data_IF_396694693301
#
_entry.id   IF_396694693301
#
_cell.length_a   1.000
_cell.length_b   1.000
_cell.length_c   1.000
_cell.angle_alpha   90.00
_cell.angle_beta   90.00
_cell.angle_gamma   90.00
#
_symmetry.space_group_name_H-M   'P 1'
#
loop_
_entity.id
_entity.type
_entity.pdbx_description
1 polymer ?
#
# COMPACT_ATOMS: atom_id res chain seq x y z
N UNK A 1 -3.69 -25.74 0.99
CA UNK A 1 -2.58 -25.90 -0.15
C UNK A 1 -3.50 -25.09 -1.41
N UNK A 2 -2.63 -24.20 -1.77
CA UNK A 2 -1.38 -24.18 -2.24
C UNK A 2 -1.14 -22.35 -1.84
N UNK A 3 -0.20 -21.19 -2.20
CA UNK A 3 0.77 -21.44 -2.67
C UNK A 3 2.35 -20.48 -2.14
N UNK A 4 3.38 -21.36 -2.54
CA UNK A 4 4.54 -20.42 -2.11
C UNK A 4 4.77 -19.13 -3.29
N UNK A 5 5.67 -18.66 -2.66
CA UNK A 5 5.99 -17.12 -4.11
C UNK A 5 7.65 -16.86 -3.30
N UNK A 6 8.74 -17.29 -4.36
CA UNK A 6 9.71 -16.95 -3.92
C UNK A 6 10.42 -15.49 -4.56
N UNK A 7 10.51 -14.17 -4.13
CA UNK A 7 10.48 -12.60 -4.39
C UNK A 7 12.23 -12.11 -4.57
N UNK A 8 12.60 -12.33 -5.43
CA UNK A 8 13.03 -10.89 -6.23
C UNK A 8 12.40 -10.92 -7.52
N UNK A 9 12.60 -9.96 -8.66
CA UNK A 9 12.88 -8.37 -8.84
C UNK A 9 10.97 -7.81 -9.39
N UNK A 10 10.44 -7.00 -9.01
CA UNK A 10 9.59 -6.34 -9.26
C UNK A 10 7.65 -7.18 -9.03
N UNK A 11 7.58 -6.64 -7.62
CA UNK A 11 6.05 -7.10 -7.19
C UNK A 11 5.39 -6.34 -7.57
N UNK A 12 4.49 -6.50 -8.14
CA UNK A 12 2.94 -6.41 -8.24
C UNK A 12 2.15 -7.43 -7.21
N UNK A 13 1.98 -7.18 -7.02
CA UNK A 13 0.52 -8.07 -5.90
C UNK A 13 -0.95 -7.26 -5.93
N UNK A 14 -1.87 -7.70 -6.32
CA UNK A 14 -3.18 -7.44 -6.05
C UNK A 14 -3.82 -8.54 -5.66
N UNK A 15 -5.40 -8.40 -4.49
CA UNK A 15 -5.99 -9.42 -3.99
C UNK A 15 -7.23 -8.30 -3.06
N UNK A 16 -7.99 -9.40 -2.74
CA UNK A 16 -9.47 -8.68 -2.26
C UNK A 16 -9.66 -9.63 -1.25
N UNK A 17 -10.35 -8.43 0.06
CA UNK A 17 -10.00 -9.08 1.41
C UNK A 17 -10.98 -7.73 2.20
N UNK A 18 -11.87 -8.28 2.67
CA UNK A 18 -12.90 -8.11 4.31
C UNK A 18 -12.07 -7.45 5.21
N UNK A 19 -11.95 -5.95 6.05
CA UNK A 19 -11.67 -5.69 7.11
C UNK A 19 -11.97 -6.13 8.26
N UNK A 20 -10.92 -6.16 9.15
CA UNK A 20 -10.67 -6.49 10.49
C UNK A 20 -9.67 -5.51 11.17
N UNK A 21 -10.89 -4.90 12.48
CA UNK A 21 -9.99 -4.00 12.70
C UNK A 21 -8.56 -4.44 13.53
N UNK A 22 -8.14 -5.85 13.20
CA UNK A 22 -7.13 -6.73 13.94
C UNK A 22 -6.72 -7.31 12.52
N UNK A 23 -4.83 -6.94 12.38
CA UNK A 23 -4.30 -7.75 11.36
C UNK A 23 -4.58 -6.93 9.82
N UNK A 24 -4.94 -5.43 9.98
CA UNK A 24 -5.11 -4.70 8.87
C UNK A 24 -3.99 -4.71 7.38
N UNK A 25 -2.64 -4.87 7.95
CA UNK A 25 -1.72 -4.69 7.15
C UNK A 25 -1.44 -5.82 6.49
N UNK A 26 -1.59 -6.91 7.38
CA UNK A 26 -1.16 -8.14 7.21
C UNK A 26 -2.44 -9.19 6.19
N UNK A 27 -3.77 -8.40 6.65
CA UNK A 27 -4.61 -8.38 6.00
C UNK A 27 -4.65 -8.32 4.38
N UNK A 28 -4.41 -6.97 4.50
CA UNK A 28 -4.48 -5.81 2.99
C UNK A 28 -3.33 -7.02 1.65
N UNK A 29 -1.94 -6.79 2.19
CA UNK A 29 -0.61 -7.57 2.33
C UNK A 29 -0.31 -8.35 1.92
N UNK A 30 -0.92 -9.23 3.17
CA UNK A 30 -0.51 -10.94 2.92
C UNK A 30 1.11 -10.95 4.25
N UNK A 31 0.95 -12.43 4.67
CA UNK A 31 2.05 -12.19 5.49
C UNK A 31 3.66 -12.28 5.20
N UNK A 32 3.97 -11.76 3.80
CA UNK A 32 4.56 -11.62 3.41
C UNK A 32 5.46 -10.68 3.75
N UNK A 33 4.24 -9.79 4.38
CA UNK A 33 4.52 -7.53 4.18
C UNK A 33 6.22 -7.89 5.18
N UNK A 34 5.77 -8.84 6.22
CA UNK A 34 7.10 -8.72 6.77
C UNK A 34 8.38 -9.34 6.74
N UNK A 35 8.81 -9.62 5.74
CA UNK A 35 9.85 -9.84 5.00
C UNK A 35 10.36 -8.92 4.41
N UNK A 36 10.06 -7.58 4.06
CA UNK A 36 10.64 -6.33 4.00
C UNK A 36 11.82 -6.05 5.12
N UNK A 37 12.83 -5.49 4.58
CA UNK A 37 13.89 -4.92 5.90
C UNK A 37 13.78 -3.55 5.69
N UNK A 38 12.60 -3.24 6.67
CA UNK A 38 11.93 -1.32 6.48
C UNK A 38 12.81 -1.44 8.17
N UNK A 39 13.55 -0.28 8.28
CA UNK A 39 14.11 0.49 9.30
C UNK A 39 13.26 2.17 9.86
N UNK A 40 13.06 2.64 8.65
CA UNK A 40 12.30 3.90 8.67
C UNK A 40 10.74 3.68 7.67
N UNK A 41 9.35 3.75 8.20
CA UNK A 41 8.13 3.60 8.22
C UNK A 41 7.54 5.03 8.05
N UNK A 42 6.87 5.21 7.00
CA UNK A 42 5.64 6.42 7.12
C UNK A 42 4.64 6.04 6.76
N UNK A 43 3.75 6.27 8.03
CA UNK A 43 2.30 6.20 7.57
C UNK A 43 0.65 7.46 7.37
N UNK A 44 0.64 7.22 6.17
CA UNK A 44 0.04 8.57 5.63
C UNK A 44 -1.39 8.27 6.11
N UNK A 45 -2.01 9.28 7.29
CA UNK A 45 -3.61 8.85 7.72
C UNK A 45 -3.75 8.11 9.06
N UNK A 46 -2.20 7.58 9.73
CA UNK A 46 -2.58 6.56 10.54
C UNK A 46 -3.87 6.94 11.79
N UNK A 47 -4.70 7.70 11.77
CA UNK A 47 -6.11 8.31 12.51
C UNK A 47 -5.18 8.01 13.69
N UNK A 48 -6.58 6.64 14.52
CA UNK A 48 -6.62 6.53 15.94
C UNK A 48 -5.46 5.54 16.24
N UNK A 49 -4.37 4.79 15.22
CA UNK A 49 -3.40 4.22 14.81
C UNK A 49 -3.12 2.83 15.37
N UNK A 50 -4.42 2.19 15.06
CA UNK A 50 -4.68 0.88 14.58
C UNK A 50 -3.74 0.11 13.90
N UNK A 51 -3.83 0.62 12.42
CA UNK A 51 -2.79 0.06 11.40
C UNK A 51 -0.65 0.56 12.41
N UNK A 52 -1.09 1.63 12.52
CA UNK A 52 -0.14 2.25 13.47
C UNK A 52 0.95 0.75 14.43
N UNK A 53 -0.02 0.40 15.35
CA UNK A 53 0.04 -0.16 16.44
C UNK A 53 0.34 -1.89 15.52
N UNK A 54 -0.50 -2.58 14.51
CA UNK A 54 0.29 -3.11 13.57
C UNK A 54 1.61 -3.48 13.04
N UNK A 55 1.78 -1.84 12.38
CA UNK A 55 3.03 -1.98 11.72
C UNK A 55 4.66 -2.21 12.70
N UNK A 56 4.17 -1.45 14.06
CA UNK A 56 5.20 -1.78 14.64
C UNK A 56 5.28 -3.22 15.15
N UNK A 57 4.11 -3.86 15.73
CA UNK A 57 4.10 -5.68 15.70
C UNK A 57 5.21 -6.20 14.56
N UNK A 58 4.81 -5.63 13.09
CA UNK A 58 5.30 -6.37 12.51
C UNK A 58 6.79 -5.67 11.57
N UNK A 59 7.09 -4.74 12.36
CA UNK A 59 8.80 -4.35 11.96
C UNK A 59 9.11 -3.68 13.38
N UNK A 60 9.19 -4.66 14.39
CA UNK A 60 9.51 -4.25 15.72
C UNK A 60 10.83 -3.34 15.87
N UNK A 61 12.20 -3.46 14.95
CA UNK A 61 13.45 -2.49 14.87
C UNK A 61 13.29 -1.32 14.03
N UNK A 62 12.37 -1.24 13.38
CA UNK A 62 11.06 0.07 12.48
C UNK A 62 11.00 1.14 13.24
N UNK A 63 11.70 2.72 12.81
CA UNK A 63 11.05 3.62 13.41
C UNK A 63 9.81 4.29 12.46
N UNK A 64 9.39 4.38 13.44
CA UNK A 64 7.28 4.54 12.82
C UNK A 64 7.46 5.54 12.46
N UNK A 65 6.74 6.74 11.51
CA UNK A 65 5.81 8.17 11.78
C UNK A 65 4.88 8.07 11.18
N UNK A 66 4.11 8.90 11.53
CA UNK A 66 2.35 8.87 11.16
C UNK A 66 2.54 10.40 11.41
N UNK A 67 1.68 10.77 9.57
CA UNK A 67 1.09 12.52 9.67
C UNK A 67 -0.45 11.93 9.39
N UNK A 68 -1.03 12.94 10.03
CA UNK A 68 -2.81 13.03 9.63
C UNK A 68 -3.04 14.76 10.28
N UNK A 69 -4.08 15.04 9.71
CA UNK A 69 -4.36 16.11 9.60
C UNK A 69 -5.40 16.35 10.81
N UNK A 70 -5.95 15.14 11.50
CA UNK A 70 -6.80 15.62 12.47
C UNK A 70 -5.93 14.94 13.73
N UNK A 71 -5.58 16.42 14.76
CA UNK A 71 -5.11 16.52 15.79
C UNK A 71 -5.58 15.33 16.98
N UNK A 72 -6.94 15.10 17.10
CA UNK A 72 -7.24 14.68 17.90
C UNK A 72 -7.08 13.36 17.83
N UNK A 73 -7.10 12.56 16.61
CA UNK A 73 -6.73 11.04 16.18
C UNK A 73 -5.55 10.60 16.69
N UNK A 74 -4.62 11.89 16.56
CA UNK A 74 -3.65 11.89 16.74
C UNK A 74 -2.66 11.87 18.63
N UNK A 75 -3.54 12.22 18.69
CA UNK A 75 -3.87 11.61 20.99
C UNK A 75 -4.22 10.60 21.15
N UNK A 76 -5.09 9.63 20.15
CA UNK A 76 -5.44 8.39 20.07
C UNK A 76 -4.34 7.86 19.87
N UNK A 77 -3.73 7.83 18.77
CA UNK A 77 -2.43 7.30 18.23
C UNK A 77 -1.68 7.36 18.50
N UNK A 78 -1.14 8.62 19.61
CA UNK A 78 -0.13 8.35 20.49
C UNK A 78 0.28 7.52 21.91
N UNK A 79 -1.07 7.22 22.15
CA UNK A 79 -1.16 6.44 23.67
C UNK A 79 -1.38 4.77 23.12
N UNK A 80 -1.45 4.44 21.72
CA UNK A 80 -2.14 3.08 21.31
C UNK A 80 -0.35 2.41 21.11
N UNK A 81 0.19 3.44 20.47
CA UNK A 81 2.12 3.38 19.45
C UNK A 81 2.80 4.20 20.09
N UNK A 82 2.99 4.39 21.45
CA UNK A 82 3.95 5.33 22.42
C UNK A 82 5.41 5.60 21.74
N UNK A 83 6.03 4.61 21.35
CA UNK A 83 7.26 4.58 20.33
C UNK A 83 7.37 5.23 19.09
N UNK A 84 6.01 6.05 18.42
CA UNK A 84 5.90 5.92 16.87
C UNK A 84 5.49 7.69 17.27
N UNK A 85 6.61 8.28 16.54
CA UNK A 85 6.70 9.70 15.75
C UNK A 85 5.34 9.86 15.35
N UNK A 86 4.77 10.74 15.95
CA UNK A 86 3.32 11.42 15.22
C UNK A 86 3.29 12.94 14.68
N UNK A 87 3.25 13.45 13.75
CA UNK A 87 2.84 15.10 13.27
C UNK A 87 1.82 14.96 12.90
N UNK A 88 1.04 16.23 13.02
CA UNK A 88 0.00 16.79 12.68
C UNK A 88 0.23 17.47 11.75
N UNK A 89 -0.27 17.25 9.91
CA UNK A 89 0.09 17.80 8.94
C UNK A 89 -0.80 16.94 7.75
N UNK A 90 -0.68 17.96 6.82
CA UNK A 90 -1.01 17.47 5.31
C UNK A 90 0.01 16.47 5.02
N UNK A 91 -0.63 15.06 5.28
CA UNK A 91 0.03 13.85 4.87
C UNK A 91 -0.05 13.33 3.17
N UNK A 92 -0.33 14.34 2.27
CA UNK A 92 -0.25 14.00 1.04
C UNK A 92 0.70 15.64 0.47
N UNK A 93 1.26 16.05 0.84
CA UNK A 93 2.35 16.79 1.04
C UNK A 93 4.10 16.26 2.11
N UNK A 94 3.99 14.71 1.92
CA UNK A 94 5.20 14.74 3.34
C UNK A 94 6.97 15.14 2.98
N UNK A 95 7.36 15.55 1.47
CA UNK A 95 8.19 16.40 1.51
C UNK A 95 8.38 17.66 1.99
N UNK A 96 7.50 18.43 2.58
CA UNK A 96 7.50 19.67 3.51
C UNK A 96 8.13 19.29 5.01
N UNK A 97 7.26 18.23 5.88
CA UNK A 97 7.67 18.14 6.82
C UNK A 97 9.16 16.78 6.76
N UNK A 98 9.63 16.31 6.17
CA UNK A 98 10.44 14.82 6.12
C UNK A 98 11.83 15.18 4.79
N UNK A 99 12.99 14.84 4.93
CA UNK A 99 14.10 14.56 4.25
C UNK A 99 13.47 14.09 2.74
N UNK A 100 14.37 14.35 1.93
CA UNK A 100 14.31 13.31 0.90
C UNK A 100 15.05 11.98 1.28
N UNK A 101 14.48 11.45 0.39
CA UNK A 101 14.81 9.43 0.78
C UNK A 101 15.41 9.04 2.09
N UNK A 102 14.02 9.56 2.78
CA UNK A 102 14.45 9.18 4.29
C UNK A 102 13.53 7.80 4.83
N UNK A 103 12.81 7.45 4.23
CA UNK A 103 11.88 6.28 4.03
C UNK A 103 11.72 5.37 3.32
N UNK A 104 12.23 3.84 4.33
CA UNK A 104 12.45 2.83 3.55
C UNK A 104 11.00 2.08 2.87
N UNK A 105 9.91 2.58 4.11
CA UNK A 105 8.25 2.00 3.91
C UNK A 105 7.51 2.91 3.87
N UNK A 106 6.46 3.54 2.81
CA UNK A 106 5.53 4.47 3.12
C UNK A 106 3.98 3.99 3.03
N UNK A 107 3.09 3.80 3.77
CA UNK A 107 2.14 3.29 3.66
C UNK A 107 0.79 4.25 3.59
N UNK A 108 -0.14 3.57 2.65
CA UNK A 108 -1.14 4.54 2.06
C UNK A 108 -2.59 3.75 2.46
N UNK A 109 -2.95 3.62 3.20
CA UNK A 109 -4.66 2.43 3.79
C UNK A 109 -5.53 3.49 3.66
N UNK A 110 -6.22 3.17 2.37
CA UNK A 110 -7.19 3.44 2.29
C UNK A 110 -7.72 5.12 2.60
N UNK A 111 -7.03 5.64 1.73
CA UNK A 111 -6.51 7.40 1.72
C UNK A 111 -6.44 7.66 0.60
N UNK A 112 -5.24 7.82 -0.30
CA UNK A 112 -5.40 8.35 -1.60
C UNK A 112 -6.19 7.60 -2.47
N UNK A 113 -6.39 6.23 -2.65
CA UNK A 113 -7.16 5.90 -3.82
C UNK A 113 -8.40 5.83 -3.62
N UNK A 114 -8.91 5.68 -2.47
CA UNK A 114 -10.64 6.00 -2.16
C UNK A 114 -10.62 7.25 -2.23
N UNK A 115 -9.91 8.56 -1.96
CA UNK A 115 -10.09 10.05 -2.37
C UNK A 115 -10.15 10.26 -4.08
N UNK A 116 -9.20 9.46 -4.89
CA UNK A 116 -9.60 9.54 -6.22
C UNK A 116 -10.69 9.11 -6.75
N UNK A 117 -11.06 7.64 -6.50
CA UNK A 117 -11.88 6.15 -6.92
C UNK A 117 -13.40 7.27 -6.66
N UNK A 118 -13.85 7.83 -5.29
CA UNK A 118 -15.04 8.97 -5.37
C UNK A 118 -15.01 10.28 -5.80
N UNK A 119 -14.09 10.33 -6.80
CA UNK A 119 -13.79 11.48 -7.14
C UNK A 119 -13.98 12.60 -6.21
N UNK A 120 -13.98 12.36 -4.96
CA UNK A 120 -13.35 13.73 -4.13
C UNK A 120 -11.63 14.42 -4.39
N UNK A 121 -11.14 13.82 -5.15
CA UNK A 121 -10.17 14.66 -5.98
C UNK A 121 -9.45 13.86 -7.33
N UNK A 122 -9.44 14.94 -8.23
CA UNK A 122 -8.47 14.92 -9.67
C UNK A 122 -7.40 13.53 -9.55
N UNK A 123 -7.61 12.86 -10.61
CA UNK A 123 -6.32 11.73 -10.83
C UNK A 123 -4.91 12.74 -11.14
N UNK A 124 -5.11 13.65 -11.75
CA UNK A 124 -3.80 14.63 -11.66
C UNK A 124 -3.27 15.33 -10.35
N UNK A 125 -4.22 15.68 -9.23
CA UNK A 125 -3.93 16.02 -8.60
C UNK A 125 -3.19 14.44 -7.63
N UNK A 126 -3.78 13.55 -7.38
CA UNK A 126 -3.07 12.26 -6.91
C UNK A 126 -2.15 11.67 -7.55
N UNK A 127 -1.45 12.08 -8.91
CA UNK A 127 -0.30 12.23 -9.41
C UNK A 127 0.98 12.84 -8.80
N UNK A 128 0.36 14.17 -8.17
CA UNK A 128 1.55 15.06 -7.77
C UNK A 128 1.68 14.66 -6.30
N UNK A 129 0.78 13.89 -5.75
CA UNK A 129 0.64 13.28 -4.27
C UNK A 129 1.96 12.39 -4.48
N UNK A 130 1.68 10.77 -5.40
CA UNK A 130 2.90 10.15 -5.98
C UNK A 130 4.02 10.99 -6.39
N UNK A 131 4.43 11.77 -6.77
CA UNK A 131 5.38 12.21 -6.76
C UNK A 131 6.25 12.95 -5.69
N UNK A 132 5.81 13.28 -4.80
CA UNK A 132 5.51 13.92 -3.42
C UNK A 132 5.73 12.94 -2.75
N UNK A 133 5.10 11.72 -2.24
CA UNK A 133 5.74 10.63 -1.48
C UNK A 133 7.25 9.89 -2.02
N UNK A 134 7.14 10.00 -3.65
CA UNK A 134 8.46 9.11 -4.41
C UNK A 134 9.70 10.16 -3.57
N UNK A 135 9.82 11.75 -3.25
CA UNK A 135 10.92 12.24 -3.34
C UNK A 135 11.52 12.41 -1.95
N UNK A 136 10.05 11.60 -0.62
CA UNK A 136 10.60 10.76 0.60
C UNK A 136 10.89 9.76 0.61
N UNK A 137 10.41 8.68 -0.16
CA UNK A 137 11.18 7.27 -0.26
C UNK A 137 12.39 7.22 -1.07
N UNK A 138 13.05 6.37 0.08
CA UNK A 138 14.56 6.28 -0.51
C UNK A 138 14.76 5.28 -1.47
N UNK A 139 15.93 5.28 -2.61
CA UNK A 139 16.03 4.29 -3.91
C UNK A 139 16.03 2.78 -3.18
N UNK A 140 15.27 1.72 -3.48
CA UNK A 140 15.28 0.39 -3.28
C UNK A 140 13.89 0.59 -2.32
N UNK A 141 13.56 1.66 -1.63
CA UNK A 141 12.20 2.10 -0.39
C UNK A 141 10.91 1.29 -1.65
N UNK A 142 9.89 1.11 -0.94
CA UNK A 142 8.67 0.35 -1.05
C UNK A 142 7.44 1.53 -0.60
N UNK A 143 6.22 1.77 -1.25
CA UNK A 143 5.34 2.01 -1.31
C UNK A 143 3.93 1.00 -1.04
N UNK A 144 3.36 1.20 -0.27
CA UNK A 144 2.32 0.08 0.22
C UNK A 144 0.86 1.00 0.21
N UNK A 145 0.19 0.66 -1.10
CA UNK A 145 -1.25 1.38 -1.33
C UNK A 145 -1.88 0.41 -0.95
N UNK A 146 -2.96 0.68 -0.65
CA UNK A 146 -4.74 0.17 -0.51
C UNK A 146 -5.87 0.72 -0.71
N UNK A 147 -7.25 0.16 -1.57
CA UNK A 147 -8.23 0.91 -1.92
C UNK A 147 -8.94 -0.04 -1.48
N UNK A 148 -10.43 0.19 -1.56
CA UNK A 148 -11.72 -1.20 -1.22
C UNK A 148 -11.13 -2.58 -1.77
N UNK A 149 -10.49 -3.44 -0.70
CA UNK A 149 -10.28 -5.02 -1.23
C UNK A 149 -8.99 -5.29 -2.43
N UNK A 150 -8.81 -3.96 -2.56
CA UNK A 150 -7.58 -3.93 -3.21
C UNK A 150 -6.39 -3.46 -2.84
N UNK A 151 -5.19 -3.62 -3.07
CA UNK A 151 -3.67 -3.01 -3.04
C UNK A 151 -2.40 -3.39 -3.81
N UNK A 152 -1.69 -2.32 -3.70
CA UNK A 152 -0.25 -2.37 -4.63
C UNK A 152 0.82 -2.37 -3.51
N UNK A 153 2.07 -2.94 -4.03
CA UNK A 153 3.12 -2.97 -3.40
C UNK A 153 4.29 -1.77 -4.72
N UNK A 154 4.55 -0.96 -4.71
CA UNK A 154 5.66 -0.12 -5.38
C UNK A 154 7.12 -0.05 -4.79
N UNK A 155 7.98 -0.51 -5.78
CA UNK A 155 9.66 -0.41 -5.33
C UNK A 155 9.88 1.03 -6.04
N UNK A 156 10.28 1.99 -4.94
CA UNK A 156 10.68 3.42 -5.33
C UNK A 156 11.17 3.84 -6.89
N UNK A 157 11.63 3.20 -7.24
CA UNK A 157 12.69 3.07 -8.92
C UNK A 157 11.35 2.67 -9.79
N UNK A 158 10.19 2.22 -9.59
CA UNK A 158 9.26 1.91 -10.19
C UNK A 158 7.81 3.16 -10.52
N UNK A 159 8.39 3.85 -9.64
CA UNK A 159 7.34 5.14 -8.95
C UNK A 159 7.56 5.82 -9.64
N UNK A 160 8.31 6.13 -11.12
CA UNK A 160 7.99 7.01 -12.07
C UNK A 160 6.99 6.54 -13.31
N UNK A 161 7.43 5.05 -13.31
CA UNK A 161 6.93 3.97 -14.28
C UNK A 161 5.29 3.76 -13.68
N UNK A 162 4.74 4.09 -12.33
CA UNK A 162 3.62 4.32 -11.72
C UNK A 162 2.76 5.58 -12.85
N UNK A 163 3.57 6.61 -12.22
CA UNK A 163 3.29 7.84 -12.43
C UNK A 163 2.63 7.89 -14.22
N UNK A 164 3.71 7.20 -15.16
CA UNK A 164 3.83 7.44 -16.53
C UNK A 164 2.37 6.14 -16.60
N UNK A 165 2.13 5.18 -16.26
CA UNK A 165 1.16 4.53 -16.61
C UNK A 165 -0.36 5.05 -16.30
N UNK A 166 0.15 6.26 -15.21
CA UNK A 166 -0.98 6.68 -15.18
C UNK A 166 -1.38 7.96 -15.83
N UNK A 167 -0.83 8.47 -16.73
CA UNK A 167 -0.45 9.35 -18.07
C UNK A 167 -0.85 8.69 -19.41
N UNK A 168 -0.23 7.55 -19.54
CA UNK A 168 -0.15 6.85 -20.99
C UNK A 168 -1.31 6.30 -21.28
N UNK A 169 -2.27 6.22 -20.25
CA UNK A 169 -4.07 5.71 -20.43
C UNK A 169 -3.61 3.79 -20.28
N UNK A 170 -2.54 4.00 -19.52
CA UNK A 170 -1.46 2.31 -19.39
C UNK A 170 -2.94 1.45 -18.65
N UNK A 171 -3.08 0.24 -19.51
CA UNK A 171 -3.85 -0.98 -18.83
C UNK A 171 -3.62 -1.07 -17.20
N UNK A 172 -2.97 -0.02 -16.80
CA UNK A 172 -2.56 -0.37 -15.03
C UNK A 172 -3.61 0.72 -14.70
N UNK A 173 -3.60 1.59 -14.76
CA UNK A 173 -4.66 2.70 -14.01
C UNK A 173 -6.37 2.20 -14.76
N UNK A 174 -6.33 1.91 -16.20
CA UNK A 174 -7.42 1.30 -16.54
C UNK A 174 -7.84 -0.27 -16.10
N UNK A 175 -6.95 -0.98 -15.17
CA UNK A 175 -7.54 -2.26 -14.59
C UNK A 175 -7.57 -1.86 -12.98
N UNK A 176 -6.76 -0.93 -12.53
CA UNK A 176 -7.48 -0.33 -11.41
C UNK A 176 -8.70 0.54 -11.55
N UNK A 177 -9.28 0.81 -12.29
CA UNK A 177 -10.46 1.55 -12.74
C UNK A 177 -11.45 0.72 -13.47
N UNK A 178 -10.79 -0.37 -14.14
CA UNK A 178 -11.67 -1.68 -14.37
C UNK A 178 -12.34 -3.14 -13.20
N UNK A 179 -11.25 -2.79 -12.83
CA UNK A 179 -11.32 -3.82 -11.39
C UNK A 179 -12.54 -3.60 -10.37
N UNK A 180 -12.60 -2.41 -10.94
CA UNK A 180 -13.99 -2.03 -9.40
C UNK A 180 -14.76 -1.62 -10.30
N UNK A 181 -15.34 -2.32 -11.69
CA UNK A 181 -16.58 -1.95 -12.24
C UNK A 181 -16.78 -2.76 -13.56
N UNK A 182 -16.50 -4.19 -13.12
CA UNK A 182 -16.41 -5.50 -14.34
C UNK A 182 -17.26 -6.61 -13.22
N UNK A 183 -18.30 -6.91 -13.29
CA UNK A 183 -18.02 -8.04 -13.04
C UNK A 183 -17.89 -9.86 -13.77
N UNK A 184 -17.93 -10.50 -12.58
CA UNK A 184 -17.49 -11.82 -12.63
C UNK A 184 -18.27 -12.74 -13.84
N UNK A 185 -17.16 -12.38 -15.06
CA UNK A 185 -17.44 -13.45 -16.16
C UNK A 185 -16.12 -13.50 -16.70
N UNK A 186 -15.44 -14.29 -17.42
CA UNK A 186 -14.32 -14.59 -18.12
C UNK A 186 -12.74 -15.27 -18.22
N UNK A 187 -12.80 -15.64 -17.10
CA UNK A 187 -11.21 -16.54 -17.30
C UNK A 187 -11.86 -18.18 -16.34
N UNK A 188 -12.78 -19.12 -17.02
CA UNK A 188 -12.10 -20.40 -16.95
C UNK A 188 -12.12 -20.94 -18.05
N UNK A 189 -11.00 -20.91 -18.40
CA UNK A 189 -10.71 -21.80 -19.45
C UNK A 189 -9.54 -21.95 -19.92
N UNK A 190 -8.90 -23.40 -19.96
CA UNK A 190 -7.43 -23.86 -20.30
C UNK A 190 -6.51 -23.71 -19.17
N UNK A 191 -6.71 -24.83 -18.35
CA UNK A 191 -6.00 -25.79 -17.65
C UNK A 191 -6.38 -27.03 -18.36
N UNK A 192 -6.28 -27.80 -19.02
CA UNK A 192 -6.84 -29.29 -19.63
C UNK A 192 -6.10 -30.19 -18.42
N UNK A 193 -6.79 -31.14 -17.45
CA UNK A 193 -6.23 -32.07 -16.24
C UNK A 193 -5.44 -32.73 -17.24
N UNK A 194 -4.22 -33.26 -16.32
CA UNK A 194 -3.25 -34.16 -17.14
C UNK A 194 -4.33 -35.43 -16.70
N UNK A 195 -4.70 -36.40 -17.56
CA UNK A 195 -5.08 -37.70 -16.89
C UNK A 195 -3.49 -38.44 -16.17
N UNK A 196 -3.63 -39.24 -15.14
CA UNK A 196 -3.16 -40.11 -14.88
C UNK A 196 -3.65 -40.95 -15.30
N UNK A 197 -3.71 -42.46 -16.13
CA UNK A 197 -4.16 -43.17 -15.55
C UNK A 197 -3.81 -43.98 -14.44
N UNK A 198 -4.42 -44.75 -13.32
CA UNK A 198 -4.03 -45.39 -12.93
C UNK A 198 -4.30 -47.02 -13.47
N UNK A 199 -3.51 -47.86 -13.90
CA UNK A 199 -3.54 -49.22 -13.95
C UNK A 199 -3.78 -50.20 -12.89
N UNK A 200 -4.93 -50.97 -12.42
CA UNK A 200 -4.69 -51.94 -11.77
C UNK A 200 -4.79 -53.01 -12.21
#
# INVERSE_FOLDING_TARGET
MSVYFHVPKGIFAFGTRTYTESERVVGTFGIGVSRFNLETILEIGPSIGITSAELQELFPRAKLYGIDLNSEALIKARKQCPSADFLVGDGYCPQVYYPQHFFDGIFMMNNLAFAIEDQIMPVKEGRKILGYVQKVLRSGGYLFISADNQYAIFKCDEVPTLVEAITTGNPLIRRLIEAMDVELSTVVSKIKPKQRSFSI
#
